data_IF_364258726975
#
_entry.id   IF_364258726975
#
_cell.length_a   1.000
_cell.length_b   1.000
_cell.length_c   1.000
_cell.angle_alpha   90.00
_cell.angle_beta   90.00
_cell.angle_gamma   90.00
#
_symmetry.space_group_name_H-M   'P 1'
#
loop_
_entity.id
_entity.type
_entity.pdbx_description
1 polymer ?
#
# COMPACT_ATOMS: atom_id res chain seq x y z
N UNK A 1 -33.40 9.18 -3.75
CA UNK A 1 -32.81 7.86 -3.83
C UNK A 1 -31.54 7.62 -3.77
N UNK A 2 -30.75 7.21 -2.66
CA UNK A 2 -29.32 7.23 -2.12
C UNK A 2 -29.37 5.39 -2.84
N UNK A 3 -28.23 5.65 -3.71
CA UNK A 3 -28.04 4.42 -4.47
C UNK A 3 -27.02 3.73 -3.49
N UNK A 4 -27.33 2.55 -2.67
CA UNK A 4 -26.14 1.54 -2.10
C UNK A 4 -25.64 0.71 -3.32
N UNK A 5 -24.36 1.23 -3.74
CA UNK A 5 -23.80 -0.12 -4.56
C UNK A 5 -23.14 -1.01 -4.32
N UNK A 6 -23.15 -1.99 -4.62
CA UNK A 6 -22.45 -3.15 -4.31
C UNK A 6 -20.74 -2.99 -4.34
N UNK A 7 -20.46 -2.49 -5.38
CA UNK A 7 -19.06 -2.41 -5.22
C UNK A 7 -18.91 -0.63 -5.09
N UNK A 8 -17.75 -0.15 -4.83
CA UNK A 8 -17.20 1.46 -4.60
C UNK A 8 -15.55 0.87 -5.47
N UNK A 9 -15.52 1.83 -7.06
CA UNK A 9 -14.05 1.91 -7.47
C UNK A 9 -13.57 3.00 -7.15
N UNK A 10 -12.22 2.97 -6.54
CA UNK A 10 -11.17 4.46 -6.12
C UNK A 10 -9.84 4.02 -7.47
N UNK A 11 -9.81 5.11 -7.91
CA UNK A 11 -9.32 5.58 -9.12
C UNK A 11 -8.24 6.83 -9.13
N UNK A 12 -7.00 6.50 -9.21
CA UNK A 12 -6.49 7.54 -9.53
C UNK A 12 -6.60 8.26 -11.18
N UNK A 13 -6.36 9.63 -11.07
CA UNK A 13 -6.87 10.62 -12.74
C UNK A 13 -5.85 9.75 -13.79
N UNK A 14 -5.07 9.45 -13.17
CA UNK A 14 -3.90 8.50 -13.66
C UNK A 14 -4.10 7.32 -14.65
N UNK A 15 -4.73 6.58 -14.48
CA UNK A 15 -5.04 5.20 -14.31
C UNK A 15 -5.66 4.88 -15.71
N UNK A 16 -5.38 3.53 -16.13
CA UNK A 16 -6.35 2.93 -17.60
C UNK A 16 -6.41 1.91 -17.03
N UNK A 17 -7.21 1.36 -16.66
CA UNK A 17 -8.44 0.12 -16.26
C UNK A 17 -9.55 0.19 -17.41
N UNK A 18 -9.45 -1.24 -18.23
CA UNK A 18 -10.43 -2.13 -18.96
C UNK A 18 -11.44 -2.36 -18.48
N UNK A 19 -12.60 -2.37 -19.32
CA UNK A 19 -14.30 -3.27 -18.40
C UNK A 19 -13.94 -4.96 -17.72
N UNK A 20 -12.99 -5.51 -18.68
CA UNK A 20 -12.12 -6.77 -18.68
C UNK A 20 -11.78 -6.98 -17.02
N UNK A 21 -10.89 -6.13 -16.78
CA UNK A 21 -9.88 -5.71 -15.49
C UNK A 21 -10.80 -5.75 -14.11
N UNK A 22 -11.87 -4.88 -14.53
CA UNK A 22 -12.91 -4.39 -13.91
C UNK A 22 -13.78 -5.35 -13.05
N UNK A 23 -14.30 -6.46 -14.15
CA UNK A 23 -15.09 -7.47 -14.39
C UNK A 23 -14.52 -8.65 -13.60
N UNK A 24 -13.62 -8.94 -13.51
CA UNK A 24 -12.52 -9.88 -13.19
C UNK A 24 -11.95 -9.47 -11.76
N UNK A 25 -12.14 -8.11 -11.54
CA UNK A 25 -11.77 -7.79 -10.09
C UNK A 25 -13.04 -7.82 -8.95
N UNK A 26 -14.10 -7.88 -9.93
CA UNK A 26 -15.29 -8.07 -9.34
C UNK A 26 -15.23 -9.64 -8.65
N UNK A 27 -15.30 -10.24 -10.31
CA UNK A 27 -15.45 -11.93 -9.92
C UNK A 27 -14.38 -12.36 -8.82
N UNK A 28 -13.24 -12.29 -8.69
CA UNK A 28 -12.34 -12.46 -7.49
C UNK A 28 -13.27 -12.09 -6.23
N UNK A 29 -13.26 -11.19 -6.16
CA UNK A 29 -14.42 -10.20 -4.75
C UNK A 29 -15.45 -11.39 -4.56
N UNK A 30 -16.33 -11.56 -5.49
CA UNK A 30 -17.44 -12.87 -5.80
C UNK A 30 -17.26 -13.82 -4.79
N UNK A 31 -16.62 -14.51 -5.06
CA UNK A 31 -15.60 -16.09 -4.78
C UNK A 31 -14.96 -15.80 -3.81
N UNK A 32 -14.41 -15.18 -2.85
CA UNK A 32 -14.01 -14.49 -1.68
C UNK A 32 -14.65 -14.21 -0.67
N UNK A 33 -15.14 -14.84 -0.12
CA UNK A 33 -16.43 -14.83 1.31
C UNK A 33 -15.63 -13.20 1.92
N UNK A 34 -14.50 -13.74 2.75
CA UNK A 34 -14.07 -12.21 3.33
C UNK A 34 -13.29 -11.45 2.94
N UNK A 35 -13.03 -11.59 1.02
CA UNK A 35 -12.79 -10.31 0.08
C UNK A 35 -13.68 -9.50 0.10
N UNK A 36 -12.80 -8.23 0.63
CA UNK A 36 -13.25 -6.90 1.31
C UNK A 36 -12.35 -5.51 -0.07
N UNK A 37 -11.41 -5.65 -0.26
CA UNK A 37 -10.52 -5.38 -1.62
C UNK A 37 -9.97 -6.11 -2.01
N UNK A 38 -10.31 -5.57 -3.61
CA UNK A 38 -9.05 -6.32 -5.09
C UNK A 38 -9.16 -5.48 -5.56
N UNK A 39 -7.69 -5.27 -6.32
CA UNK A 39 -6.86 -5.00 -7.45
C UNK A 39 -6.66 -5.56 -8.26
N UNK A 40 -6.17 -5.15 -9.46
CA UNK A 40 -5.05 -5.78 -10.33
C UNK A 40 -3.74 -5.65 -10.85
N UNK A 41 -2.58 -6.28 -11.36
CA UNK A 41 -1.34 -6.22 -11.55
C UNK A 41 -1.25 -4.65 -11.95
N UNK A 42 -0.33 -3.97 -11.47
CA UNK A 42 0.31 -2.78 -11.91
C UNK A 42 1.37 -2.93 -13.39
N UNK A 43 0.77 -1.91 -14.24
CA UNK A 43 1.62 -2.04 -15.69
C UNK A 43 2.06 -0.54 -15.84
N UNK A 44 3.08 -0.44 -16.22
CA UNK A 44 3.79 1.39 -16.52
C UNK A 44 2.90 1.31 -17.86
N UNK A 45 3.07 2.62 -18.34
CA UNK A 45 2.59 2.83 -19.99
C UNK A 45 3.79 2.16 -20.68
N UNK A 46 4.68 1.28 -20.44
CA UNK A 46 4.96 0.66 -21.60
C UNK A 46 4.69 -1.12 -21.62
N UNK A 47 3.68 -1.63 -20.70
CA UNK A 47 3.58 -2.87 -20.36
C UNK A 47 4.05 -3.59 -19.39
N UNK A 48 5.21 -2.46 -18.84
CA UNK A 48 6.29 -3.22 -17.80
C UNK A 48 5.26 -3.59 -16.22
N UNK A 49 6.09 -4.54 -16.12
CA UNK A 49 5.30 -5.24 -14.56
C UNK A 49 6.18 -4.33 -13.70
N UNK A 50 4.93 -3.54 -12.97
CA UNK A 50 5.37 -2.12 -11.52
C UNK A 50 5.05 -2.96 -10.04
N UNK A 51 5.72 -2.55 -9.14
CA UNK A 51 4.85 -3.04 -7.99
C UNK A 51 3.14 -2.57 -7.56
N UNK A 52 3.18 -3.34 -7.19
CA UNK A 52 1.49 -4.17 -7.05
C UNK A 52 0.74 -4.64 -5.85
N UNK A 53 2.06 -4.83 -4.41
CA UNK A 53 1.42 -5.19 -3.19
C UNK A 53 2.45 -4.53 -2.16
N UNK A 54 2.06 -4.41 -1.02
CA UNK A 54 2.84 -4.50 -0.03
C UNK A 54 2.53 -5.83 1.25
N UNK A 55 3.40 -6.64 1.81
CA UNK A 55 3.46 -7.18 3.13
C UNK A 55 2.95 -5.91 4.10
N UNK A 56 1.60 -6.78 5.27
CA UNK A 56 1.76 -5.90 6.61
C UNK A 56 2.69 -6.58 7.49
N UNK A 57 4.09 -5.62 7.09
CA UNK A 57 5.32 -6.87 7.65
C UNK A 57 5.30 -6.23 9.61
N UNK A 58 5.74 -6.75 10.29
CA UNK A 58 6.51 -6.58 11.78
C UNK A 58 7.37 -4.97 11.51
N UNK A 59 6.89 -4.50 12.81
CA UNK A 59 7.78 -3.30 12.94
C UNK A 59 9.45 -2.85 12.51
N UNK A 60 9.55 -3.97 12.34
CA UNK A 60 11.07 -4.33 12.39
C UNK A 60 11.87 -4.48 11.15
N UNK A 61 11.01 -5.23 10.16
CA UNK A 61 11.01 -5.49 8.74
C UNK A 61 10.80 -4.00 8.17
N UNK A 62 9.87 -3.43 8.61
CA UNK A 62 9.06 -2.15 8.32
C UNK A 62 10.34 -1.19 8.05
N UNK A 63 10.83 -1.27 9.46
CA UNK A 63 11.95 -0.21 9.49
C UNK A 63 13.59 -0.68 8.78
N UNK A 64 13.79 -1.97 8.87
CA UNK A 64 14.33 -1.97 7.81
C UNK A 64 14.64 -1.99 6.05
N UNK A 65 13.18 -1.54 5.78
CA UNK A 65 13.10 -1.68 4.57
C UNK A 65 12.82 -0.31 3.93
N UNK A 66 13.25 0.63 5.05
CA UNK A 66 13.19 2.18 4.95
C UNK A 66 14.45 2.92 4.81
N UNK A 67 15.56 2.45 5.57
CA UNK A 67 17.29 2.38 5.72
C UNK A 67 17.71 2.09 4.32
N UNK A 68 18.27 2.97 3.25
CA UNK A 68 18.97 2.61 2.18
C UNK A 68 19.96 1.06 2.06
N UNK A 69 20.85 1.39 3.11
CA UNK A 69 21.38 0.20 3.93
C UNK A 69 21.09 -0.91 3.84
N UNK A 70 20.40 -1.05 4.81
CA UNK A 70 19.23 -2.08 5.43
C UNK A 70 18.31 -2.54 4.42
N UNK A 71 17.65 -2.23 3.74
CA UNK A 71 17.21 -2.66 2.67
C UNK A 71 17.76 -3.46 1.42
N UNK A 72 18.89 -3.08 1.44
CA UNK A 72 20.17 -3.36 0.08
C UNK A 72 20.39 -5.22 1.17
N UNK A 73 21.11 -5.27 2.12
CA UNK A 73 21.28 -6.36 3.19
C UNK A 73 20.48 -6.53 3.59
N UNK A 74 19.16 -6.52 3.81
CA UNK A 74 18.13 -7.36 4.41
C UNK A 74 16.69 -7.85 3.32
N UNK A 75 17.05 -8.06 1.49
CA UNK A 75 16.43 -7.55 0.59
C UNK A 75 15.33 -9.06 0.70
N UNK A 76 16.08 -9.76 0.67
CA UNK A 76 15.68 -11.28 0.70
C UNK A 76 14.67 -11.45 1.40
N UNK A 77 14.29 -11.06 2.63
CA UNK A 77 13.42 -11.16 3.95
C UNK A 77 12.37 -9.85 3.69
N UNK A 78 12.67 -8.63 2.94
CA UNK A 78 11.60 -7.94 3.36
C UNK A 78 10.69 -7.61 2.37
N UNK A 79 10.32 -8.77 1.54
CA UNK A 79 8.94 -8.94 0.49
C UNK A 79 8.93 -10.13 0.52
N UNK A 80 7.37 -11.10 0.68
CA UNK A 80 7.50 -12.64 0.30
C UNK A 80 7.21 -12.38 -1.07
N UNK A 81 7.90 -13.25 -2.02
CA UNK A 81 7.64 -13.71 -3.47
C UNK A 81 5.73 -13.76 -3.72
N UNK A 82 5.66 -12.96 -4.89
CA UNK A 82 3.88 -13.82 -5.35
C UNK A 82 3.63 -14.64 -4.98
N UNK A 83 4.33 -15.66 -5.60
CA UNK A 83 3.87 -16.95 -5.60
C UNK A 83 4.04 -17.85 -4.52
N UNK A 84 4.26 -17.41 -3.17
CA UNK A 84 4.72 -17.94 -1.71
C UNK A 84 3.11 -17.27 -1.40
N UNK A 85 2.45 -15.92 -1.67
CA UNK A 85 1.65 -15.72 -0.87
C UNK A 85 0.21 -16.75 -0.90
N UNK A 86 -0.55 -16.66 0.13
CA UNK A 86 -1.71 -17.50 0.04
C UNK A 86 -2.79 -17.70 -1.37
N UNK A 87 -2.99 -18.48 -1.82
CA UNK A 87 -4.48 -18.20 -3.21
C UNK A 87 -5.91 -17.78 -2.23
N UNK A 88 -6.53 -16.71 -3.25
CA UNK A 88 -7.56 -16.61 -3.07
C UNK A 88 -8.66 -18.17 -3.56
N UNK A 89 -10.13 -17.80 -3.19
CA UNK A 89 -10.61 -19.05 -3.36
C UNK A 89 -10.92 -18.89 -4.95
N UNK A 90 -10.74 -17.97 -5.61
CA UNK A 90 -10.68 -18.17 -7.52
C UNK A 90 -9.44 -18.77 -7.77
N UNK A 91 -8.20 -19.58 -7.39
CA UNK A 91 -7.40 -20.15 -7.15
C UNK A 91 -6.36 -19.86 -7.97
N UNK A 92 -6.75 -18.17 -8.29
CA UNK A 92 -5.76 -17.19 -9.25
C UNK A 92 -5.29 -16.05 -8.62
N UNK A 93 -5.55 -15.45 -7.57
CA UNK A 93 -5.63 -14.23 -7.03
C UNK A 93 -4.94 -14.42 -6.08
N UNK A 94 -4.07 -13.45 -5.39
CA UNK A 94 -3.25 -13.58 -4.20
C UNK A 94 -3.84 -12.90 -3.23
N UNK A 95 -3.68 -12.83 -1.62
CA UNK A 95 -3.90 -12.40 -0.65
C UNK A 95 -2.89 -11.87 -0.41
N UNK A 96 -2.97 -10.51 -0.24
CA UNK A 96 -2.12 -9.39 0.02
C UNK A 96 -1.97 -8.77 1.17
N UNK A 97 -0.86 -7.84 1.77
CA UNK A 97 -1.43 -7.10 2.97
C UNK A 97 -2.05 -6.02 2.83
N UNK A 98 -1.30 -5.09 1.31
CA UNK A 98 -2.23 -3.82 1.09
C UNK A 98 -1.72 -3.84 -0.19
N UNK A 99 -2.98 -3.17 -1.04
CA UNK A 99 -3.29 -2.78 -2.10
C UNK A 99 -2.31 -1.23 -2.74
N UNK A 100 -1.87 -1.43 -3.92
CA UNK A 100 -1.65 0.27 -4.70
C UNK A 100 -3.13 1.18 -4.52
N UNK A 101 -3.04 2.42 -3.78
CA UNK A 101 -4.23 3.11 -3.67
C UNK A 101 -4.47 3.87 -4.82
N UNK A 102 -3.72 3.66 -6.68
CA UNK A 102 -3.66 4.04 -7.55
C UNK A 102 -5.19 3.89 -8.37
N UNK A 103 -5.86 2.21 -8.06
CA UNK A 103 -6.62 1.64 -8.25
C UNK A 103 -7.01 0.49 -7.47
N UNK A 104 -8.16 0.74 -6.89
CA UNK A 104 -9.05 -0.77 -6.23
C UNK A 104 -9.97 -0.71 -6.30
N UNK A 105 -10.90 -2.02 -6.16
CA UNK A 105 -12.50 -1.89 -6.21
C UNK A 105 -12.88 -2.25 -4.78
N UNK A 106 -13.93 -1.49 -3.87
CA UNK A 106 -14.36 -2.20 -2.28
C UNK A 106 -15.70 -3.01 -2.41
N UNK A 107 -15.79 -4.09 -1.60
CA UNK A 107 -17.14 -5.09 -1.92
C UNK A 107 -18.09 -4.40 -0.76
N UNK A 108 -18.89 -2.78 -0.55
CA UNK A 108 -20.20 -2.74 0.28
C UNK A 108 -20.55 -3.82 1.39
N UNK A 109 -20.96 -4.56 0.69
CA UNK A 109 -21.34 -5.69 1.24
C UNK A 109 -20.48 -5.99 2.55
N UNK A 110 -19.31 -5.84 2.56
CA UNK A 110 -18.37 -6.89 3.93
C UNK A 110 -18.31 -5.78 5.05
N UNK A 111 -19.06 -4.05 4.91
CA UNK A 111 -19.37 -3.64 5.56
C UNK A 111 -20.36 -2.81 6.45
N UNK A 112 -20.29 -2.35 7.42
CA UNK A 112 -21.54 -1.39 7.82
C UNK A 112 -21.43 0.04 7.27
N UNK A 113 -22.25 0.73 7.14
CA UNK A 113 -21.85 2.45 7.05
C UNK A 113 -21.43 3.09 7.94
N UNK A 114 -21.02 2.52 8.99
CA UNK A 114 -20.30 3.21 9.43
C UNK A 114 -18.64 2.79 9.51
N UNK A 115 -18.62 1.47 8.90
CA UNK A 115 -17.04 1.36 8.72
C UNK A 115 -16.50 1.65 7.27
N UNK A 116 -17.63 1.81 6.38
CA UNK A 116 -17.21 2.20 5.19
C UNK A 116 -16.96 3.99 5.31
N UNK A 117 -17.54 4.61 6.31
CA UNK A 117 -17.45 6.26 6.43
C UNK A 117 -15.72 6.41 7.34
N UNK A 118 -15.20 5.68 8.13
CA UNK A 118 -14.04 5.50 8.58
C UNK A 118 -13.21 4.72 8.18
N UNK A 119 -13.37 3.86 6.76
CA UNK A 119 -12.50 3.04 5.88
C UNK A 119 -10.66 3.55 5.72
N UNK A 120 -10.85 4.92 5.14
CA UNK A 120 -9.94 5.83 5.12
C UNK A 120 -9.38 6.77 6.58
N UNK A 121 -8.41 6.60 6.90
CA UNK A 121 -7.67 7.83 7.87
C UNK A 121 -7.48 8.93 7.34
N UNK A 122 -8.34 10.24 8.22
CA UNK A 122 -8.12 11.33 7.58
C UNK A 122 -7.01 12.26 8.05
N UNK A 123 -6.15 11.47 9.41
CA UNK A 123 -5.00 11.97 9.47
C UNK A 123 -3.74 11.37 8.49
N UNK A 124 -3.90 10.89 7.95
CA UNK A 124 -2.96 10.17 6.70
C UNK A 124 -3.13 11.06 5.34
N UNK A 125 -2.03 12.08 5.30
CA UNK A 125 -2.68 12.18 3.63
C UNK A 125 -1.98 11.09 2.24
N UNK A 126 -0.57 11.63 2.68
CA UNK A 126 0.65 9.98 1.79
C UNK A 126 1.04 9.53 2.29
N UNK A 127 1.07 8.32 1.90
CA UNK A 127 2.03 7.15 2.20
C UNK A 127 1.23 6.48 3.34
N UNK A 128 1.77 5.26 3.56
CA UNK A 128 1.14 4.23 4.95
C UNK A 128 -0.75 4.38 5.02
N UNK A 129 -1.42 4.77 3.46
CA UNK A 129 -2.77 5.04 3.59
C UNK A 129 -3.23 3.29 3.71
N UNK A 130 -2.57 2.95 2.20
CA UNK A 130 -2.81 1.49 2.17
C UNK A 130 -2.54 0.51 3.01
N UNK A 131 -1.20 0.53 3.65
CA UNK A 131 -0.56 0.02 4.35
C UNK A 131 -2.29 0.25 6.23
N UNK A 132 -3.02 1.23 6.18
CA UNK A 132 -3.46 1.40 7.55
C UNK A 132 -4.75 0.48 6.99
N UNK A 133 -5.25 1.12 5.42
CA UNK A 133 -6.59 0.26 5.16
C UNK A 133 -6.07 -0.94 5.54
N UNK A 134 -5.14 -2.46 5.11
CA UNK A 134 -4.77 -3.51 4.97
C UNK A 134 -4.98 -3.72 6.27
N UNK A 135 -4.22 -3.13 7.60
CA UNK A 135 -4.07 -3.25 9.03
C UNK A 135 -5.94 -3.10 9.49
N UNK A 136 -6.67 -2.41 9.12
CA UNK A 136 -7.82 -2.05 9.28
C UNK A 136 -9.23 -3.63 9.06
N UNK A 137 -8.45 -3.96 7.66
CA UNK A 137 -9.32 -4.70 6.84
C UNK A 137 -8.67 -6.24 7.68
N UNK A 138 -7.25 -6.24 8.15
CA UNK A 138 -6.95 -7.25 8.78
C UNK A 138 -7.77 -7.79 10.41
N UNK A 139 -8.00 -6.34 10.84
CA UNK A 139 -8.14 -6.10 12.34
C UNK A 139 -10.03 -6.70 12.27
N UNK A 140 -10.79 -6.69 11.18
CA UNK A 140 -11.75 -6.65 10.65
C UNK A 140 -12.02 -8.78 10.39
N UNK A 141 -10.97 -9.25 10.24
CA UNK A 141 -11.21 -10.34 9.58
C UNK A 141 -11.64 -10.61 8.30
N UNK A 142 -11.17 -9.08 7.31
CA UNK A 142 -11.02 -9.36 5.96
C UNK A 142 -10.06 -9.41 5.24
N UNK A 143 -10.06 -9.43 3.80
CA UNK A 143 -8.85 -9.50 2.99
C UNK A 143 -8.66 -8.61 1.68
N UNK A 144 -7.31 -8.42 1.61
CA UNK A 144 -7.06 -7.12 0.29
C UNK A 144 -6.94 -8.68 -0.88
N UNK A 145 -6.93 -8.55 -2.15
CA UNK A 145 -7.24 -9.53 -3.48
C UNK A 145 -5.83 -8.57 -4.05
N UNK A 146 -5.00 -9.53 -4.52
CA UNK A 146 -4.16 -9.36 -5.66
C UNK A 146 -4.71 -10.05 -7.00
N UNK A 147 -5.42 -9.63 -7.85
CA UNK A 147 -5.74 -9.89 -8.99
C UNK A 147 -4.54 -10.51 -9.97
N UNK A 148 -4.36 -11.53 -10.21
CA UNK A 148 -2.97 -12.04 -10.88
C UNK A 148 -2.60 -11.89 -12.30
N UNK A 149 -3.86 -12.29 -12.87
CA UNK A 149 -4.65 -12.59 -14.39
C UNK A 149 -5.33 -10.95 -14.84
N UNK A 150 -5.14 -10.33 -14.32
CA UNK A 150 -5.88 -9.19 -14.99
C UNK A 150 -4.37 -7.55 -14.32
N UNK A 151 -4.47 -6.77 -15.31
CA UNK A 151 -3.43 -5.49 -15.19
C UNK A 151 -4.64 -4.54 -15.23
N UNK A 152 -4.26 -3.25 -14.94
CA UNK A 152 -3.82 -1.82 -14.84
C UNK A 152 -2.83 -0.92 -15.46
N UNK A 153 -3.13 -0.32 -16.17
CA UNK A 153 -1.74 1.29 -16.71
C UNK A 153 -1.83 2.32 -15.76
N UNK A 154 -0.97 2.49 -15.05
CA UNK A 154 -0.57 3.64 -14.07
C UNK A 154 0.37 4.46 -14.78
N UNK A 155 0.15 5.32 -14.76
CA UNK A 155 1.08 6.23 -15.72
C UNK A 155 2.23 7.20 -14.80
N UNK A 156 2.37 6.48 -13.57
CA UNK A 156 3.20 7.41 -12.55
C UNK A 156 3.76 8.55 -12.65
N UNK A 157 2.60 9.29 -11.88
CA UNK A 157 2.28 10.49 -11.51
C UNK A 157 3.74 11.84 -11.11
N UNK A 158 3.53 12.68 -12.48
CA UNK A 158 3.65 13.67 -12.16
C UNK A 158 3.43 14.65 -10.86
N UNK A 159 2.53 14.16 -10.42
CA UNK A 159 1.53 15.23 -9.13
C UNK A 159 2.41 15.22 -7.82
N UNK A 160 2.95 14.19 -7.61
CA UNK A 160 3.85 14.16 -6.50
C UNK A 160 5.53 14.87 -6.03
N UNK A 161 5.61 14.27 -7.58
CA UNK A 161 7.37 15.19 -8.07
C UNK A 161 7.12 17.04 -7.84
N UNK A 162 5.84 17.56 -7.98
CA UNK A 162 5.61 18.85 -8.06
C UNK A 162 5.17 19.32 -7.03
N UNK A 163 4.91 18.79 -6.13
CA UNK A 163 4.45 18.83 -4.64
C UNK A 163 5.50 19.14 -4.11
N UNK A 164 6.63 18.53 -3.92
CA UNK A 164 7.47 18.29 -3.23
C UNK A 164 9.12 17.69 -4.12
N UNK A 165 9.66 18.85 -4.46
CA UNK A 165 10.72 18.93 -5.26
C UNK A 165 12.19 18.56 -4.14
N UNK A 166 12.15 17.89 -2.84
CA UNK A 166 13.39 17.81 -2.17
C UNK A 166 13.00 16.37 -2.02
N UNK A 167 13.66 15.46 -2.11
CA UNK A 167 13.70 14.11 -1.63
C UNK A 167 13.46 13.72 -0.05
N UNK A 168 14.13 14.68 0.64
CA UNK A 168 14.19 14.74 2.09
C UNK A 168 13.07 15.06 2.90
N UNK A 169 12.04 16.21 1.99
CA UNK A 169 10.83 16.55 2.76
C UNK A 169 9.82 15.46 2.61
N UNK A 170 10.06 14.28 0.76
CA UNK A 170 9.02 13.60 0.71
C UNK A 170 9.76 12.27 2.05
N UNK A 171 10.62 12.19 2.17
CA UNK A 171 10.89 11.45 3.15
C UNK A 171 10.73 11.44 4.93
N UNK A 172 10.40 13.02 4.83
CA UNK A 172 9.91 13.19 6.02
C UNK A 172 8.71 12.95 6.55
N UNK A 173 8.08 13.29 5.08
CA UNK A 173 6.39 12.79 5.32
C UNK A 173 6.39 10.99 5.37
N UNK A 174 6.74 10.86 4.72
CA UNK A 174 7.30 9.31 4.91
C UNK A 174 7.35 8.87 6.30
N UNK A 175 8.48 9.40 7.18
CA UNK A 175 8.37 9.22 8.50
C UNK A 175 7.46 9.55 9.54
N UNK A 176 6.92 10.50 9.30
CA UNK A 176 5.74 11.28 10.00
C UNK A 176 4.85 9.85 9.99
N UNK A 177 3.88 9.56 8.67
CA UNK A 177 3.03 8.96 8.36
C UNK A 177 3.13 7.27 9.37
N UNK A 178 4.52 6.62 8.62
CA UNK A 178 4.82 5.60 9.02
C UNK A 178 4.67 5.75 10.74
N UNK A 179 5.26 6.74 11.54
CA UNK A 179 5.13 6.88 13.20
C UNK A 179 3.76 7.01 13.52
N UNK A 180 3.25 7.65 12.82
CA UNK A 180 1.41 7.48 13.22
C UNK A 180 1.11 5.81 13.05
N UNK A 181 1.39 5.43 12.06
CA UNK A 181 0.92 4.04 11.82
C UNK A 181 1.68 2.68 12.49
N UNK A 182 2.42 3.12 13.02
CA UNK A 182 3.30 2.37 14.21
C UNK A 182 2.40 2.47 15.51
N UNK A 183 2.23 3.78 16.22
CA UNK A 183 1.67 4.00 17.14
C UNK A 183 0.53 3.79 17.16
N UNK A 184 -0.66 4.04 16.39
CA UNK A 184 -1.83 3.92 16.44
C UNK A 184 -2.57 2.80 15.96
N UNK A 185 -1.77 2.28 14.74
CA UNK A 185 -2.55 0.62 14.29
C UNK A 185 -1.72 -0.38 15.03
N UNK A 186 -0.12 -0.63 14.77
CA UNK A 186 0.64 -1.18 15.57
C UNK A 186 1.10 -1.29 17.64
N UNK A 187 -0.09 -0.32 17.54
CA UNK A 187 0.27 0.14 19.29
C UNK A 187 1.05 -0.51 19.51
N UNK A 188 2.67 0.60 19.06
CA UNK A 188 3.99 0.47 19.89
C UNK A 188 3.58 1.33 21.08
N UNK A 189 4.47 0.11 21.89
CA UNK A 189 4.95 1.26 23.92
C UNK A 189 5.62 2.89 23.12
N UNK A 190 5.78 3.23 24.52
CA UNK A 190 7.06 4.77 24.13
C UNK A 190 8.47 4.57 23.70
N UNK A 191 9.00 3.35 24.25
CA UNK A 191 10.32 2.68 23.82
C UNK A 191 10.51 2.30 22.57
N UNK A 192 9.71 1.37 21.83
CA UNK A 192 9.69 1.46 21.15
C UNK A 192 9.48 2.39 19.85
N UNK A 193 8.89 3.54 20.20
CA UNK A 193 8.39 4.60 19.40
C UNK A 193 9.79 5.10 19.53
N UNK A 194 10.13 5.56 20.72
CA UNK A 194 11.52 6.02 20.57
C UNK A 194 12.64 5.52 19.84
N UNK A 195 12.94 4.27 19.53
CA UNK A 195 13.81 3.74 19.13
C UNK A 195 13.76 3.97 17.95
N UNK A 196 12.19 3.57 16.83
CA UNK A 196 11.80 3.56 15.90
C UNK A 196 12.06 5.11 15.22
N UNK A 197 11.84 6.11 15.93
CA UNK A 197 12.28 7.98 15.72
C UNK A 197 14.13 7.88 15.40
N UNK A 198 14.72 7.30 16.67
CA UNK A 198 16.14 7.38 16.50
C UNK A 198 16.40 6.47 14.98
N UNK A 199 16.22 5.31 14.74
CA UNK A 199 15.92 5.09 13.39
C UNK A 199 16.02 5.51 12.30
N UNK A 200 15.16 6.01 12.03
CA UNK A 200 14.40 7.01 10.97
C UNK A 200 14.86 8.14 11.19
N UNK A 201 15.76 8.65 11.99
CA UNK A 201 16.60 9.87 12.21
C UNK A 201 17.65 9.93 11.65
N UNK A 202 18.47 8.49 11.85
CA UNK A 202 19.43 8.11 11.12
C UNK A 202 19.08 8.18 9.40
N UNK A 203 18.15 7.13 9.00
CA UNK A 203 18.14 7.17 7.65
C UNK A 203 17.76 8.25 6.97
N UNK A 204 17.36 9.71 7.50
CA UNK A 204 17.03 10.72 7.03
C UNK A 204 18.53 11.38 6.95
N UNK A 205 19.18 11.14 7.73
CA UNK A 205 21.09 11.90 7.39
C UNK A 205 21.34 11.02 6.52
N UNK A 206 21.24 9.71 6.38
CA UNK A 206 21.67 9.27 5.01
C UNK A 206 21.40 9.74 3.81
N UNK A 207 19.56 10.01 3.92
CA UNK A 207 19.01 10.72 2.41
C UNK A 207 19.75 11.98 2.15
N UNK A 208 20.02 12.50 3.33
CA UNK A 208 20.53 14.07 2.84
C UNK A 208 21.94 13.93 2.26
N UNK A 209 22.91 13.10 3.23
CA UNK A 209 24.33 12.77 2.96
C UNK A 209 24.44 12.41 1.13
N UNK A 210 23.68 11.32 0.83
CA UNK A 210 23.62 10.42 -0.18
C UNK A 210 22.88 11.95 -1.29
N UNK A 211 21.82 12.57 -1.10
CA UNK A 211 21.67 13.52 -2.09
C UNK A 211 22.01 14.75 -2.01
N UNK A 212 22.80 15.03 -0.86
CA UNK A 212 23.18 16.07 -1.43
C UNK A 212 24.25 16.37 -1.54
N UNK A 213 25.34 15.56 -0.91
CA UNK A 213 26.47 15.64 -1.07
C UNK A 213 26.85 14.64 -1.84
N UNK A 214 26.83 13.40 -2.49
CA UNK A 214 26.75 12.67 -3.45
C UNK A 214 26.28 13.12 -4.59
N UNK A 215 25.41 13.72 -4.50
CA UNK A 215 24.12 14.01 -5.52
C UNK A 215 23.39 12.93 -6.67
N UNK A 216 23.94 12.24 -5.74
CA UNK A 216 23.03 11.03 -5.90
C UNK A 216 21.41 11.13 -6.47
N UNK A 217 21.23 10.17 -7.70
CA UNK A 217 19.70 10.65 -8.16
C UNK A 217 18.95 9.27 -7.64
N UNK A 218 17.46 9.67 -7.10
CA UNK A 218 16.63 8.36 -6.96
C UNK A 218 15.70 7.92 -7.95
#
# INVERSE_FOLDING_TARGET
QYLEPDYIIIANPDVQVSDACILRVADALEKQEDGAVASAMVVDVKGQSSFSYWDLQSVWLDLLDTGLVTRRLFRAFLKTPLEKLPLAADGVSRMVGALPGSFFMVKTGCFTPGDLKELFDKHVFLYYEEKILGQKLKQMGLKELLVTDAYYVHAHSVSIDKSYTKISDKQKLLHKSKLYYYQHYLKLGEMELAVAKAFLAVVLTEVKFLTGVLKMRW
#
